data_IF_183957274699
#
_entry.id   IF_183957274699
#
_cell.length_a   1.000
_cell.length_b   1.000
_cell.length_c   1.000
_cell.angle_alpha   90.00
_cell.angle_beta   90.00
_cell.angle_gamma   90.00
#
_symmetry.space_group_name_H-M   'P 1'
#
loop_
_entity.id
_entity.type
_entity.pdbx_description
1 polymer ?
#
# COMPACT_ATOMS: atom_id res chain seq x y z
N UNK A 1 -45.83 4.62 -1.15
CA UNK A 1 -45.95 3.18 -0.64
C UNK A 1 -44.97 2.50 -0.92
N UNK A 2 -44.05 1.78 0.01
CA UNK A 2 -42.59 0.90 -0.91
C UNK A 2 -43.13 -0.34 -0.21
N UNK A 3 -43.38 -1.25 -0.82
CA UNK A 3 -43.57 -2.71 -0.81
C UNK A 3 -42.06 -3.46 -0.28
N UNK A 4 -42.20 -3.79 0.93
CA UNK A 4 -40.92 -4.89 0.89
C UNK A 4 -40.51 -5.90 0.71
N UNK A 5 -39.36 -6.16 -0.27
CA UNK A 5 -39.45 -7.72 -0.83
C UNK A 5 -38.66 -8.34 0.42
N UNK A 6 -39.50 -9.66 -0.39
CA UNK A 6 -38.72 -10.87 0.95
C UNK A 6 -37.16 -10.87 1.08
N UNK A 7 -36.85 -11.38 2.47
CA UNK A 7 -35.75 -11.12 3.04
C UNK A 7 -35.16 -12.51 2.70
N UNK A 8 -34.27 -12.30 1.34
CA UNK A 8 -33.27 -13.67 1.29
C UNK A 8 -32.51 -14.20 2.30
N UNK A 9 -32.60 -14.79 3.77
CA UNK A 9 -31.68 -15.23 4.67
C UNK A 9 -29.97 -15.47 4.12
N UNK A 10 -29.29 -14.18 4.30
CA UNK A 10 -28.35 -14.54 4.08
C UNK A 10 -27.73 -15.28 5.35
N UNK A 11 -27.09 -16.34 4.99
CA UNK A 11 -26.93 -17.23 6.05
C UNK A 11 -25.44 -16.35 6.20
N UNK A 12 -25.38 -16.18 7.72
CA UNK A 12 -24.33 -15.46 8.46
C UNK A 12 -23.37 -16.12 8.18
N UNK A 13 -22.14 -16.89 7.36
CA UNK A 13 -21.09 -17.47 7.19
C UNK A 13 -20.21 -16.23 8.29
N UNK A 14 -20.37 -17.53 9.29
CA UNK A 14 -20.04 -16.92 10.87
C UNK A 14 -17.92 -15.91 10.11
N UNK A 15 -17.19 -15.43 10.03
CA UNK A 15 -16.39 -14.67 9.15
C UNK A 15 -15.57 -15.35 10.25
N UNK A 16 -14.70 -16.74 10.45
CA UNK A 16 -13.87 -16.81 11.24
C UNK A 16 -12.55 -16.32 10.94
N UNK A 17 -12.34 -15.11 11.78
CA UNK A 17 -11.19 -14.06 12.18
C UNK A 17 -10.00 -15.30 11.25
N UNK A 18 -9.45 -15.15 10.44
CA UNK A 18 -8.05 -16.20 9.89
C UNK A 18 -7.23 -14.95 10.77
N UNK A 19 -6.41 -15.17 11.78
CA UNK A 19 -4.83 -14.51 12.10
C UNK A 19 -4.09 -15.27 11.05
N UNK A 20 -4.01 -14.04 10.10
CA UNK A 20 -2.75 -14.04 9.68
C UNK A 20 -1.25 -14.31 9.79
N UNK A 21 -0.21 -15.61 10.15
CA UNK A 21 1.15 -15.68 10.31
C UNK A 21 1.87 -14.23 10.68
N UNK A 22 2.59 -14.07 11.85
CA UNK A 22 3.17 -12.46 11.75
C UNK A 22 4.33 -13.34 12.38
N UNK A 23 5.75 -12.87 11.80
CA UNK A 23 6.40 -13.63 11.46
C UNK A 23 7.89 -12.16 12.38
N UNK A 24 8.53 -13.15 13.23
CA UNK A 24 9.63 -11.80 13.82
C UNK A 24 11.49 -12.11 12.98
N UNK A 25 11.74 -11.07 12.11
CA UNK A 25 12.80 -11.36 11.60
C UNK A 25 13.90 -10.88 12.34
N UNK A 26 13.80 -10.94 14.06
CA UNK A 26 15.06 -10.45 14.74
C UNK A 26 15.66 -11.61 15.14
N UNK A 27 14.80 -13.39 14.63
CA UNK A 27 15.00 -14.82 15.21
C UNK A 27 16.47 -15.37 14.17
N UNK A 28 16.57 -16.65 14.35
CA UNK A 28 17.77 -16.91 14.09
C UNK A 28 16.97 -17.57 12.42
N UNK A 29 18.57 -17.04 11.58
CA UNK A 29 18.10 -17.08 9.87
C UNK A 29 17.23 -18.32 9.61
N UNK A 30 17.70 -19.72 10.22
CA UNK A 30 17.04 -21.01 9.45
C UNK A 30 15.90 -21.30 9.81
N UNK A 31 15.27 -20.64 10.98
CA UNK A 31 13.81 -20.95 11.70
C UNK A 31 13.53 -20.05 10.99
N UNK A 32 13.70 -18.55 10.92
CA UNK A 32 12.84 -17.93 10.07
C UNK A 32 12.33 -17.79 8.75
N UNK A 33 13.36 -18.64 7.89
CA UNK A 33 13.34 -18.79 6.88
C UNK A 33 12.09 -20.18 7.07
N UNK A 34 11.96 -21.07 7.65
CA UNK A 34 11.20 -21.90 7.68
C UNK A 34 9.72 -21.55 8.07
N UNK A 35 9.50 -20.49 8.96
CA UNK A 35 8.70 -20.02 8.92
C UNK A 35 7.74 -19.50 7.67
N UNK A 36 8.90 -18.67 6.81
CA UNK A 36 8.11 -18.04 5.96
C UNK A 36 7.70 -18.70 4.77
N UNK A 37 8.05 -19.75 4.68
CA UNK A 37 8.27 -21.34 3.70
C UNK A 37 7.03 -21.51 3.96
N UNK A 38 6.76 -22.15 5.60
CA UNK A 38 5.63 -22.80 5.97
C UNK A 38 4.16 -21.68 5.97
N UNK A 39 4.72 -20.40 5.66
CA UNK A 39 3.12 -19.64 5.77
C UNK A 39 2.90 -18.97 4.17
N UNK A 40 3.78 -18.72 3.36
CA UNK A 40 3.54 -18.68 2.01
C UNK A 40 2.79 -20.11 1.60
N UNK A 41 2.76 -21.19 2.11
CA UNK A 41 2.53 -22.76 1.71
C UNK A 41 0.92 -22.70 2.06
N UNK A 42 0.58 -22.13 3.22
CA UNK A 42 -0.43 -22.39 3.65
C UNK A 42 -1.40 -21.20 3.87
N UNK A 43 -1.23 -20.14 3.38
CA UNK A 43 -1.49 -18.79 3.39
C UNK A 43 -1.36 -17.45 2.31
N UNK A 44 -0.06 -17.91 2.03
CA UNK A 44 0.37 -16.82 0.80
C UNK A 44 0.41 -15.30 0.83
N UNK A 45 0.08 -15.35 2.27
CA UNK A 45 0.32 -13.88 2.58
C UNK A 45 0.98 -14.31 4.33
N UNK A 46 1.60 -13.49 4.94
CA UNK A 46 2.21 -13.08 6.68
C UNK A 46 2.57 -11.55 6.66
N UNK A 47 2.31 -11.25 7.88
CA UNK A 47 3.03 -9.90 8.79
C UNK A 47 4.39 -10.21 9.16
N UNK A 48 4.99 -9.61 9.24
CA UNK A 48 6.53 -9.21 9.40
C UNK A 48 6.56 -8.49 10.95
N UNK A 49 7.78 -8.72 11.54
CA UNK A 49 8.25 -7.32 12.93
C UNK A 49 9.69 -7.53 13.14
N UNK A 50 10.38 -6.36 13.59
CA UNK A 50 11.68 -6.54 13.54
C UNK A 50 12.48 -6.31 12.28
N UNK A 51 11.71 -6.02 11.15
CA UNK A 51 12.45 -6.29 9.83
C UNK A 51 13.57 -5.52 9.70
N UNK A 52 14.44 -4.60 10.46
CA UNK A 52 15.20 -3.79 10.30
C UNK A 52 15.21 -2.27 9.85
N UNK A 53 13.89 -1.66 8.91
CA UNK A 53 13.54 -0.60 8.50
C UNK A 53 13.33 0.29 9.96
N UNK A 54 13.94 1.53 10.15
CA UNK A 54 13.45 2.00 11.20
C UNK A 54 12.38 2.75 11.22
N UNK A 55 11.50 3.23 12.04
CA UNK A 55 10.02 3.46 12.47
C UNK A 55 10.52 4.86 11.80
N UNK A 56 11.02 5.44 12.09
CA UNK A 56 11.36 7.49 11.67
C UNK A 56 11.05 7.47 9.87
N UNK A 57 11.64 6.38 9.36
CA UNK A 57 12.10 6.44 7.64
C UNK A 57 10.49 5.86 7.26
N UNK A 58 9.68 5.00 8.01
CA UNK A 58 8.58 4.66 7.83
C UNK A 58 8.01 6.14 7.91
N UNK A 59 7.52 6.60 9.16
CA UNK A 59 6.82 7.32 9.74
C UNK A 59 7.04 8.61 8.82
N UNK A 60 7.73 8.94 8.19
CA UNK A 60 8.14 9.85 6.75
C UNK A 60 7.52 9.96 5.67
N UNK A 61 7.86 8.23 5.49
CA UNK A 61 6.84 8.11 3.93
C UNK A 61 5.79 7.95 4.04
N UNK A 62 5.00 7.23 4.88
CA UNK A 62 3.96 7.64 5.07
C UNK A 62 3.44 9.23 4.90
N UNK A 63 3.89 10.30 6.08
CA UNK A 63 3.47 11.64 5.78
C UNK A 63 4.11 12.12 4.31
N UNK A 64 4.77 11.45 3.22
CA UNK A 64 5.08 12.19 2.46
C UNK A 64 3.89 11.58 1.31
N UNK A 65 3.48 10.33 1.38
CA UNK A 65 2.10 10.35 0.72
C UNK A 65 0.76 10.34 1.24
N UNK A 66 0.56 10.59 2.56
CA UNK A 66 -0.12 11.54 3.18
C UNK A 66 -0.81 13.25 2.38
N UNK A 67 0.61 13.38 2.46
CA UNK A 67 0.68 15.08 1.62
C UNK A 67 0.54 14.60 0.38
N UNK A 68 0.33 14.03 -0.70
CA UNK A 68 0.34 13.55 -1.80
C UNK A 68 -1.45 13.67 -2.53
N UNK A 69 -1.73 12.80 -1.56
CA UNK A 69 -3.40 12.26 -1.55
C UNK A 69 -3.99 13.49 -1.18
N UNK A 70 -3.49 14.31 -0.12
CA UNK A 70 -5.10 15.43 0.49
C UNK A 70 -4.72 16.90 -0.48
N UNK A 71 -3.78 16.86 -1.45
CA UNK A 71 -3.44 17.49 -2.74
C UNK A 71 -4.80 17.97 -3.92
N UNK A 72 -4.84 18.95 -4.05
CA UNK A 72 -6.44 18.99 -5.19
C UNK A 72 -6.19 17.75 -6.08
N UNK A 73 -6.78 17.48 -6.61
CA UNK A 73 -7.08 16.89 -7.71
C UNK A 73 -6.50 17.27 -9.18
N UNK A 74 -6.56 18.45 -9.35
CA UNK A 74 -6.31 18.92 -10.11
C UNK A 74 -4.20 19.19 -9.96
N UNK A 75 -4.24 18.99 -8.78
CA UNK A 75 -2.22 19.42 -8.70
C UNK A 75 -1.99 17.39 -8.78
N UNK A 76 -2.92 16.49 -8.33
CA UNK A 76 -2.55 14.74 -8.36
C UNK A 76 -2.56 14.44 -10.01
N UNK A 77 -3.22 15.26 -11.06
CA UNK A 77 -3.32 14.84 -12.37
C UNK A 77 -2.11 15.50 -12.68
N UNK A 78 -1.11 16.29 -12.55
CA UNK A 78 0.03 16.71 -12.71
C UNK A 78 0.88 15.48 -12.89
N UNK A 79 1.04 14.55 -11.84
CA UNK A 79 1.49 13.00 -11.91
C UNK A 79 1.17 11.93 -12.54
N UNK A 80 -0.07 12.37 -13.78
CA UNK A 80 -0.69 11.69 -14.73
C UNK A 80 0.28 10.65 -15.72
N UNK A 81 0.90 11.61 -16.36
CA UNK A 81 1.68 11.91 -17.47
C UNK A 81 2.75 10.94 -18.06
N UNK A 82 2.85 10.03 -16.87
CA UNK A 82 3.88 9.14 -17.11
C UNK A 82 3.00 7.00 -16.72
N UNK A 83 3.36 6.27 -18.09
CA UNK A 83 2.95 5.18 -18.06
C UNK A 83 4.20 4.77 -18.29
N UNK A 84 4.30 3.25 -17.46
CA UNK A 84 3.23 2.86 -16.51
C UNK A 84 3.22 3.63 -14.95
N UNK A 85 4.07 4.79 -14.80
CA UNK A 85 4.24 5.19 -12.99
C UNK A 85 3.59 6.28 -13.38
N UNK A 86 2.83 6.50 -12.34
CA UNK A 86 2.15 8.03 -12.20
C UNK A 86 0.64 8.02 -11.64
N UNK A 87 0.31 8.83 -10.95
CA UNK A 87 -1.00 8.93 -10.50
C UNK A 87 -2.22 8.55 -11.49
N UNK A 88 -2.81 7.73 -10.74
CA UNK A 88 -4.33 7.13 -11.23
C UNK A 88 -5.41 6.99 -10.30
N UNK A 89 -6.79 7.32 -10.86
CA UNK A 89 -7.87 7.12 -10.12
C UNK A 89 -8.51 5.59 -10.47
N UNK A 90 -9.56 5.00 -10.16
CA UNK A 90 -10.04 4.33 -10.98
C UNK A 90 -11.58 3.87 -10.11
N UNK A 91 -12.34 3.85 -10.95
CA UNK A 91 -13.71 3.09 -9.98
C UNK A 91 -13.32 1.79 -9.81
N UNK A 92 -13.77 1.30 -8.32
CA UNK A 92 -13.78 -0.37 -8.17
C UNK A 92 -15.42 -0.53 -8.04
N UNK A 93 -15.43 -2.30 -8.04
CA UNK A 93 -16.76 -2.83 -7.40
C UNK A 93 -17.63 -3.14 -8.47
N UNK A 94 -17.65 -2.98 -9.83
CA UNK A 94 -18.70 -3.24 -10.66
C UNK A 94 -19.66 -4.21 -10.84
N UNK A 95 -19.59 -4.91 -9.47
CA UNK A 95 -20.21 -6.35 -8.78
C UNK A 95 -21.03 -5.66 -7.30
N UNK A 96 -21.26 -4.25 -7.09
CA UNK A 96 -22.08 -4.47 -6.16
C UNK A 96 -21.40 -3.36 -4.96
N UNK A 97 -20.15 -3.50 -4.56
CA UNK A 97 -19.95 -2.86 -3.63
C UNK A 97 -19.32 -1.22 -4.50
N UNK A 98 -19.52 0.02 -4.77
CA UNK A 98 -18.88 1.03 -5.17
C UNK A 98 -17.78 1.85 -4.70
N UNK A 99 -16.98 2.34 -5.30
CA UNK A 99 -16.14 3.33 -4.30
C UNK A 99 -15.03 3.62 -5.58
N UNK A 100 -14.18 4.38 -5.08
CA UNK A 100 -13.07 5.06 -6.17
C UNK A 100 -11.70 5.05 -5.14
N UNK A 101 -10.97 4.51 -6.20
CA UNK A 101 -9.38 4.31 -5.58
C UNK A 101 -8.35 4.88 -6.06
N UNK A 102 -7.52 5.98 -5.49
CA UNK A 102 -6.57 6.35 -5.96
C UNK A 102 -5.34 5.80 -5.95
N UNK A 103 -4.28 6.03 -6.77
CA UNK A 103 -3.12 4.94 -6.14
C UNK A 103 -1.97 6.43 -7.53
N UNK A 104 -1.04 5.92 -6.67
CA UNK A 104 0.37 6.71 -7.36
C UNK A 104 1.70 5.61 -7.38
N UNK A 105 1.88 5.31 -8.71
CA UNK A 105 2.91 4.25 -8.79
C UNK A 105 4.29 5.15 -8.94
N UNK A 106 4.99 4.07 -8.93
CA UNK A 106 6.98 4.81 -8.60
C UNK A 106 7.28 3.83 -9.06
N UNK A 107 8.55 4.05 -9.83
CA UNK A 107 9.78 3.28 -9.85
C UNK A 107 10.68 3.58 -9.23
N UNK A 108 11.28 2.41 -8.39
CA UNK A 108 12.30 2.32 -7.26
C UNK A 108 13.56 2.42 -7.26
N UNK A 109 13.65 3.05 -9.01
CA UNK A 109 15.40 3.55 -9.39
C UNK A 109 15.18 5.27 -8.59
N UNK A 110 16.36 5.42 -8.46
CA UNK A 110 16.57 6.65 -7.62
C UNK A 110 17.18 7.90 -8.62
N UNK A 111 17.06 7.58 -9.69
CA UNK A 111 17.18 8.71 -10.73
C UNK A 111 15.57 9.03 -11.19
N UNK A 112 14.86 7.83 -11.67
CA UNK A 112 13.74 8.11 -11.69
C UNK A 112 12.48 9.16 -10.65
N UNK A 113 13.31 8.23 -9.63
CA UNK A 113 12.55 8.76 -8.12
C UNK A 113 12.68 10.25 -8.27
N UNK A 114 14.08 10.52 -8.48
CA UNK A 114 14.51 11.89 -8.18
C UNK A 114 13.59 13.11 -9.27
N UNK A 115 13.26 12.23 -10.69
CA UNK A 115 12.86 13.21 -11.60
C UNK A 115 11.43 13.44 -10.79
N UNK A 116 10.97 12.12 -10.93
CA UNK A 116 9.24 12.37 -10.55
C UNK A 116 8.68 13.27 -9.05
N UNK A 117 10.01 13.22 -8.06
CA UNK A 117 9.91 14.07 -6.54
C UNK A 117 9.48 15.29 -7.02
N UNK A 118 9.53 16.13 -8.17
CA UNK A 118 9.34 17.38 -8.65
C UNK A 118 8.28 17.50 -9.08
N UNK A 119 7.58 16.55 -9.51
CA UNK A 119 6.04 16.80 -9.52
C UNK A 119 5.31 16.04 -8.56
N UNK A 120 5.61 14.99 -7.83
CA UNK A 120 4.49 15.06 -6.26
C UNK A 120 4.40 15.33 -5.24
N UNK A 121 6.07 15.51 -4.73
CA UNK A 121 6.28 16.25 -3.91
C UNK A 121 6.48 18.24 -3.65
N UNK A 122 6.06 18.87 -2.53
CA UNK A 122 6.10 19.79 -2.31
C UNK A 122 7.65 20.15 -2.00
N UNK A 123 8.31 18.85 -1.35
CA UNK A 123 9.85 19.36 -1.09
C UNK A 123 10.45 17.82 -2.01
N UNK A 124 10.40 18.49 -2.98
CA UNK A 124 11.68 16.56 -3.92
C UNK A 124 12.92 16.90 -3.04
N UNK A 125 13.45 17.68 -2.68
CA UNK A 125 14.56 16.94 -1.86
C UNK A 125 14.76 15.98 -0.33
N UNK A 126 13.89 16.39 0.24
CA UNK A 126 13.27 15.89 1.12
C UNK A 126 12.34 14.32 0.64
N UNK A 127 11.43 14.70 -0.19
CA UNK A 127 10.90 13.17 -0.69
C UNK A 127 12.13 12.29 -1.20
N UNK A 128 13.10 12.85 -1.80
CA UNK A 128 14.08 11.55 -2.24
C UNK A 128 14.90 11.82 -1.32
N UNK A 129 15.54 11.93 -0.34
CA UNK A 129 16.38 11.41 1.26
C UNK A 129 15.51 10.49 2.21
N UNK A 130 14.10 10.72 2.06
CA UNK A 130 12.79 9.55 2.77
C UNK A 130 13.16 8.30 1.47
N UNK A 131 12.70 8.24 0.73
CA UNK A 131 12.33 7.49 -0.08
C UNK A 131 13.50 6.09 -0.56
N UNK A 132 14.42 6.77 -0.96
CA UNK A 132 15.71 6.35 -1.28
C UNK A 132 16.35 5.33 0.08
N UNK A 133 16.13 5.66 1.34
CA UNK A 133 16.70 4.57 2.10
C UNK A 133 15.61 3.23 2.42
N UNK A 134 14.41 4.23 2.17
CA UNK A 134 13.08 3.40 2.15
C UNK A 134 13.02 2.22 1.26
N UNK A 135 13.47 2.57 0.24
CA UNK A 135 13.96 1.42 -0.80
C UNK A 135 14.93 0.24 -0.51
N UNK A 136 16.02 0.88 -0.25
CA UNK A 136 17.64 0.36 -0.33
C UNK A 136 17.95 -0.23 1.20
N UNK A 137 17.10 -0.47 1.94
CA UNK A 137 16.82 -1.38 3.51
C UNK A 137 16.01 -2.36 3.25
#
# INVERSE_FOLDING_TARGET
>A
MVVASPTHQIHSEKLLAIELPTIDLSGERSAVSSLIVKACDEYGFFKVKNHGVPHDIIAKMEKEGFNFFAKPFEEKQKAELAKPFGYGCKNIGFKGDTGEVEYLLLNTNTLSVAERSKTISNDPANFRQVLTPFILL
#
